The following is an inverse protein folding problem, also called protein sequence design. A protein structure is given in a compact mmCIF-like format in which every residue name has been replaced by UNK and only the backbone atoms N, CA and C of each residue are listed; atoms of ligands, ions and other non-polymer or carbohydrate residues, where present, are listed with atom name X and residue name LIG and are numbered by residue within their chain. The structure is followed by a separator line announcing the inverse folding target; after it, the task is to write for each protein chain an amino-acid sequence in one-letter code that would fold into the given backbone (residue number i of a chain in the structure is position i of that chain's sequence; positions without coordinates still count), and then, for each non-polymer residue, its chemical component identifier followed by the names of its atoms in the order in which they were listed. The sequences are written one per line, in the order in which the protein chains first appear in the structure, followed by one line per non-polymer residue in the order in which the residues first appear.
data_IF_916661857833
#
_entry.id   IF_916661857833
#
_cell.length_a   1.000
_cell.length_b   1.000
_cell.length_c   1.000
_cell.angle_alpha   90.00
_cell.angle_beta   90.00
_cell.angle_gamma   90.00
#
_symmetry.space_group_name_H-M   'P 1'
#
loop_
_entity.id
_entity.type
_entity.pdbx_description
1 polymer ?
#
# COMPACT_ATOMS: atom_id res chain seq x y z
N UNK A 1 -62.82 13.78 51.03
CA UNK A 1 -62.47 14.16 50.01
C UNK A 1 -62.36 13.28 48.65
N UNK A 2 -63.03 13.49 48.44
CA UNK A 2 -63.50 13.69 46.93
C UNK A 2 -62.15 13.03 46.17
N UNK A 3 -63.02 12.69 45.28
CA UNK A 3 -63.30 12.19 43.82
C UNK A 3 -62.00 11.35 43.10
N UNK A 4 -62.04 10.33 42.04
CA UNK A 4 -63.46 10.46 40.88
C UNK A 4 -62.87 9.61 39.90
N UNK A 5 -63.96 8.68 39.30
CA UNK A 5 -64.38 8.17 38.15
C UNK A 5 -64.09 7.52 37.19
N UNK A 6 -63.57 6.20 36.62
CA UNK A 6 -62.69 6.45 35.57
C UNK A 6 -63.98 5.76 34.20
N UNK A 7 -64.89 6.54 33.39
CA UNK A 7 -65.56 6.23 32.56
C UNK A 7 -64.67 5.55 31.25
N UNK A 8 -65.29 4.22 30.77
CA UNK A 8 -65.19 4.06 29.29
C UNK A 8 -64.19 4.93 28.33
N UNK A 9 -63.65 3.70 27.86
CA UNK A 9 -64.08 3.21 26.15
C UNK A 9 -63.02 2.69 25.59
N UNK A 10 -63.76 1.63 24.49
CA UNK A 10 -63.20 0.76 24.09
C UNK A 10 -62.47 1.31 22.48
N UNK A 11 -62.00 0.79 22.20
CA UNK A 11 -61.56 0.72 20.58
C UNK A 11 -59.76 0.30 19.62
N UNK A 12 -60.43 -0.04 18.97
CA UNK A 12 -59.83 -1.68 18.10
C UNK A 12 -58.63 -0.65 17.17
N UNK A 13 -57.79 -2.06 16.73
CA UNK A 13 -57.30 -1.84 15.59
C UNK A 13 -55.93 -1.06 15.43
N UNK A 14 -54.44 -1.41 14.77
CA UNK A 14 -54.21 -2.01 14.08
C UNK A 14 -52.69 -2.37 14.09
N UNK A 15 -52.52 -3.78 13.20
CA UNK A 15 -51.02 -4.41 13.46
C UNK A 15 -50.63 -3.54 12.41
N UNK A 16 -49.17 -2.81 12.50
CA UNK A 16 -48.62 -2.95 11.14
C UNK A 16 -47.39 -3.19 10.96
N UNK A 17 -47.44 -4.36 10.25
CA UNK A 17 -46.27 -4.99 10.39
C UNK A 17 -45.52 -4.55 8.87
N UNK A 18 -44.54 -3.62 8.91
CA UNK A 18 -43.65 -3.20 7.87
C UNK A 18 -42.76 -4.46 7.67
N UNK A 19 -42.88 -4.82 6.09
CA UNK A 19 -41.68 -5.45 5.32
C UNK A 19 -40.58 -4.25 5.53
N UNK A 20 -39.75 -5.22 5.86
CA UNK A 20 -38.24 -5.08 5.40
C UNK A 20 -37.62 -5.48 4.19
N UNK A 21 -37.65 -4.03 3.18
CA UNK A 21 -36.85 -4.75 1.83
C UNK A 21 -35.70 -4.83 1.84
N UNK A 22 -34.77 -5.91 2.00
CA UNK A 22 -33.53 -5.82 2.09
C UNK A 22 -32.96 -5.68 0.54
N UNK A 23 -32.35 -4.72 0.65
CA UNK A 23 -31.59 -3.87 -0.54
C UNK A 23 -30.35 -5.05 -0.89
N UNK A 24 -30.50 -5.92 -1.26
CA UNK A 24 -29.11 -6.37 -2.31
C UNK A 24 -28.66 -5.38 -3.34
N UNK A 25 -28.18 -4.24 -2.67
CA UNK A 25 -27.11 -3.56 -3.97
C UNK A 25 -26.16 -4.43 -4.46
N UNK A 26 -25.93 -4.89 -5.84
CA UNK A 26 -24.76 -5.20 -6.07
C UNK A 26 -23.87 -3.95 -6.64
N UNK A 27 -23.03 -4.72 -5.53
CA UNK A 27 -21.26 -4.14 -4.96
C UNK A 27 -21.66 -3.26 -6.56
N UNK A 28 -20.78 -2.28 -6.02
CA UNK A 28 -20.43 -1.31 -7.46
C UNK A 28 -18.89 -1.63 -7.80
N UNK A 29 -18.29 -2.68 -8.47
CA UNK A 29 -17.29 -2.48 -8.77
C UNK A 29 -17.04 -1.38 -10.06
N UNK A 30 -16.53 -0.64 -9.50
CA UNK A 30 -15.90 0.95 -10.09
C UNK A 30 -14.76 -0.10 -10.63
N UNK A 31 -14.35 0.41 -12.18
CA UNK A 31 -13.39 -0.08 -13.11
C UNK A 31 -12.22 0.65 -12.48
N UNK A 32 -11.58 0.06 -12.07
CA UNK A 32 -10.19 0.46 -11.85
C UNK A 32 -9.26 1.35 -12.22
N UNK A 33 -9.29 2.91 -12.11
CA UNK A 33 -8.82 3.65 -12.59
C UNK A 33 -7.33 3.66 -12.75
N UNK A 34 -7.01 4.33 -13.93
CA UNK A 34 -5.60 3.98 -14.18
C UNK A 34 -4.52 5.11 -13.13
N UNK A 35 -3.66 4.66 -12.64
CA UNK A 35 -3.21 5.62 -11.82
C UNK A 35 -2.07 6.62 -12.65
N UNK A 36 -2.10 7.39 -12.34
CA UNK A 36 -1.21 8.94 -12.56
C UNK A 36 0.04 8.43 -12.40
N UNK A 37 0.64 7.65 -11.56
CA UNK A 37 1.67 7.35 -11.44
C UNK A 37 1.65 6.77 -10.14
N UNK A 38 2.93 5.61 -10.41
CA UNK A 38 3.20 4.59 -9.11
C UNK A 38 4.76 5.35 -8.68
N UNK A 39 4.38 5.59 -7.42
CA UNK A 39 5.84 6.04 -6.89
C UNK A 39 6.24 5.10 -5.53
N UNK A 40 7.01 5.58 -4.76
CA UNK A 40 7.50 4.71 -3.48
C UNK A 40 8.85 5.18 -2.52
N UNK A 41 9.26 4.57 -2.22
CA UNK A 41 10.33 4.44 -1.25
C UNK A 41 10.88 3.38 -0.56
N UNK A 42 12.37 2.94 -0.87
CA UNK A 42 13.44 1.64 -0.92
C UNK A 42 14.48 2.48 0.26
N UNK A 43 13.88 1.68 1.50
CA UNK A 43 14.79 1.61 2.98
C UNK A 43 15.62 0.54 3.06
N UNK A 44 15.90 0.50 4.47
CA UNK A 44 16.34 -0.15 5.04
C UNK A 44 17.28 0.24 6.36
N UNK A 45 16.43 -0.91 7.58
CA UNK A 45 16.31 -0.54 8.89
C UNK A 45 15.84 1.30 8.82
N UNK A 46 14.55 0.79 8.51
CA UNK A 46 13.97 2.71 8.52
C UNK A 46 14.50 3.50 7.71
N UNK A 47 16.21 3.59 7.43
CA UNK A 47 16.70 4.72 6.75
C UNK A 47 16.27 4.20 5.32
N UNK A 48 16.59 5.77 4.28
CA UNK A 48 16.40 5.63 2.95
C UNK A 48 17.48 5.24 2.34
N UNK A 49 17.47 3.80 1.15
CA UNK A 49 18.40 3.90 0.36
C UNK A 49 18.38 4.40 -1.18
N UNK A 50 19.85 4.70 -1.11
CA UNK A 50 19.80 5.54 -2.46
C UNK A 50 20.69 4.63 -3.48
N UNK A 51 20.56 4.73 -4.92
CA UNK A 51 21.35 3.70 -5.78
C UNK A 51 20.74 2.15 -5.64
N UNK A 52 19.32 2.39 -5.02
CA UNK A 52 18.62 1.07 -5.69
C UNK A 52 18.26 0.77 -6.98
N UNK A 53 18.27 0.06 -7.53
CA UNK A 53 17.61 -0.66 -8.88
C UNK A 53 16.35 -1.18 -8.67
N UNK A 54 15.23 -0.04 -9.37
CA UNK A 54 14.08 -0.69 -9.54
C UNK A 54 13.94 -0.75 -11.35
N UNK A 55 13.31 -1.82 -11.26
CA UNK A 55 12.48 -2.21 -12.66
C UNK A 55 11.27 -3.18 -12.64
N UNK A 56 10.57 -2.80 -13.58
CA UNK A 56 9.23 -3.12 -14.09
C UNK A 56 9.84 -4.56 -15.24
N UNK A 57 9.16 -5.52 -14.39
CA UNK A 57 8.92 -6.70 -15.12
C UNK A 57 8.22 -7.05 -16.32
N UNK A 58 9.24 -7.56 -17.44
CA UNK A 58 8.23 -7.95 -18.54
C UNK A 58 8.82 -5.96 -19.64
N UNK A 59 9.49 -5.06 -19.13
CA UNK A 59 9.62 -3.84 -19.52
C UNK A 59 11.22 -3.80 -19.43
N UNK A 60 11.84 -2.94 -20.44
CA UNK A 60 12.84 -2.06 -20.57
C UNK A 60 12.80 -1.12 -19.53
N UNK A 61 11.81 -1.06 -18.34
CA UNK A 61 11.76 0.23 -17.72
C UNK A 61 12.93 0.08 -16.48
N UNK A 62 13.78 0.67 -16.26
CA UNK A 62 15.07 0.96 -15.10
C UNK A 62 15.07 2.10 -15.02
N UNK A 63 14.98 2.53 -12.89
CA UNK A 63 15.24 3.60 -12.67
C UNK A 63 16.10 3.39 -11.58
N UNK A 64 16.72 4.27 -10.82
CA UNK A 64 17.82 4.54 -9.49
C UNK A 64 17.20 5.26 -8.76
N UNK A 65 16.75 5.07 -6.88
CA UNK A 65 16.01 5.61 -6.17
C UNK A 65 17.33 6.76 -5.73
N UNK A 66 16.72 7.76 -5.34
CA UNK A 66 17.62 9.13 -5.60
C UNK A 66 18.00 8.82 -3.80
N UNK A 67 18.57 10.11 -3.25
CA UNK A 67 19.10 9.93 -1.83
C UNK A 67 17.99 10.12 -0.61
N UNK A 68 16.55 10.19 -0.71
CA UNK A 68 15.71 9.91 -0.03
C UNK A 68 15.14 8.42 -0.19
N UNK A 69 15.54 7.60 -0.88
CA UNK A 69 15.07 6.56 -1.70
C UNK A 69 13.88 6.56 -2.18
N UNK A 70 13.51 7.23 -2.71
CA UNK A 70 12.83 7.83 -3.60
C UNK A 70 12.50 7.22 -5.12
N UNK A 71 11.18 7.35 -5.80
CA UNK A 71 11.40 6.40 -6.67
C UNK A 71 10.08 6.92 -7.02
N UNK A 72 9.98 6.84 -8.97
CA UNK A 72 9.02 7.41 -9.54
C UNK A 72 8.82 6.43 -11.22
N UNK A 73 7.71 5.91 -11.07
CA UNK A 73 7.39 5.20 -12.50
C UNK A 73 6.53 5.80 -13.20
N UNK A 74 7.78 5.77 -14.85
CA UNK A 74 7.27 6.58 -15.87
C UNK A 74 5.91 6.45 -16.68
N UNK A 75 5.11 7.68 -16.82
CA UNK A 75 3.87 7.54 -17.10
C UNK A 75 3.35 6.29 -18.51
N UNK A 76 4.11 5.65 -18.50
CA UNK A 76 3.84 4.69 -19.81
C UNK A 76 3.21 4.00 -19.12
N UNK A 77 3.66 3.46 -17.81
CA UNK A 77 3.17 1.82 -16.76
C UNK A 77 1.89 2.32 -16.19
N UNK A 78 0.94 1.87 -16.97
CA UNK A 78 -0.61 2.32 -16.70
C UNK A 78 -1.37 1.33 -15.87
N UNK A 79 -0.87 0.17 -15.82
CA UNK A 79 -0.93 -1.03 -15.32
C UNK A 79 -0.69 -1.79 -14.15
N UNK A 80 -1.22 -1.95 -13.27
CA UNK A 80 -0.47 -2.43 -11.94
C UNK A 80 0.83 -3.29 -11.82
N UNK A 81 2.01 -2.87 -11.78
CA UNK A 81 3.19 -3.75 -12.41
C UNK A 81 4.05 -4.18 -11.13
N UNK A 82 4.55 -5.72 -11.81
CA UNK A 82 5.49 -6.29 -11.21
C UNK A 82 7.00 -5.70 -10.89
N UNK A 83 7.41 -5.25 -9.76
CA UNK A 83 8.63 -4.24 -9.30
C UNK A 83 9.96 -5.70 -8.97
N UNK A 84 11.12 -5.77 -9.88
CA UNK A 84 12.31 -6.08 -9.26
C UNK A 84 12.91 -5.08 -8.97
N UNK A 85 13.31 -5.13 -7.06
CA UNK A 85 14.33 -4.25 -6.58
C UNK A 85 15.56 -5.13 -5.83
N UNK A 86 16.90 -4.56 -6.83
CA UNK A 86 17.92 -4.70 -6.55
C UNK A 86 19.16 -3.56 -6.13
N UNK A 87 19.60 -4.49 -4.28
CA UNK A 87 20.83 -3.26 -4.61
C UNK A 87 21.75 -4.08 -3.86
N UNK A 88 23.26 -3.84 -4.33
CA UNK A 88 24.47 -4.67 -3.82
C UNK A 88 24.33 -4.76 -1.74
N UNK A 89 24.94 -6.44 -1.71
CA UNK A 89 24.76 -6.58 -0.87
C UNK A 89 23.18 -6.76 0.25
N UNK A 90 22.26 -6.48 -0.20
CA UNK A 90 20.93 -6.58 0.05
C UNK A 90 20.26 -7.65 -0.68
N UNK A 91 19.37 -8.57 0.00
CA UNK A 91 18.11 -9.82 -0.88
C UNK A 91 17.57 -8.69 -2.05
N UNK A 92 17.76 -10.09 -3.17
CA UNK A 92 16.76 -9.59 -4.51
C UNK A 92 15.20 -9.01 -3.50
N UNK A 93 14.55 -8.46 -4.30
CA UNK A 93 13.27 -8.64 -3.71
C UNK A 93 11.99 -8.32 -5.22
N UNK A 94 10.90 -9.20 -4.78
CA UNK A 94 9.90 -8.56 -6.18
C UNK A 94 8.50 -8.67 -5.53
N UNK A 95 7.57 -7.53 -6.01
CA UNK A 95 6.68 -6.95 -5.63
C UNK A 95 5.57 -6.53 -6.27
N UNK A 96 4.32 -7.14 -6.48
CA UNK A 96 3.76 -6.54 -7.03
C UNK A 96 2.79 -5.56 -6.75
N UNK A 97 2.41 -4.59 -7.17
CA UNK A 97 1.87 -3.33 -6.51
C UNK A 97 0.30 -3.94 -6.90
N UNK A 98 -0.66 -2.92 -5.86
CA UNK A 98 -2.07 -3.79 -5.95
C UNK A 98 -2.73 -1.98 -5.98
N UNK A 99 -1.94 -0.93 -5.72
CA UNK A 99 -2.71 0.47 -6.36
C UNK A 99 -1.81 1.17 -6.47
N UNK A 100 -2.51 2.64 -6.54
CA UNK A 100 -1.58 3.70 -6.66
C UNK A 100 -1.08 4.39 -5.65
N UNK A 101 -1.66 3.75 -4.54
CA UNK A 101 -0.65 4.05 -3.11
C UNK A 101 0.62 4.52 -2.95
N UNK A 102 1.52 5.17 -2.80
CA UNK A 102 3.09 5.56 -2.57
C UNK A 102 3.31 4.44 -1.60
N UNK A 103 4.26 3.22 -1.87
CA UNK A 103 4.71 2.09 -1.53
C UNK A 103 5.92 2.48 -0.82
N UNK A 104 6.16 1.28 0.47
CA UNK A 104 7.51 1.67 1.39
C UNK A 104 7.63 0.27 1.31
N UNK A 105 9.18 -0.43 0.62
CA UNK A 105 10.18 -1.15 0.48
C UNK A 105 11.22 -1.38 1.10
N UNK A 106 11.05 -2.56 1.86
CA UNK A 106 12.12 -2.51 3.21
C UNK A 106 12.49 -3.76 2.60
N UNK A 107 14.65 -3.16 2.07
CA UNK A 107 14.88 -4.24 1.81
C UNK A 107 16.22 -4.78 3.08
N UNK A 108 15.88 -6.29 2.73
CA UNK A 108 17.07 -7.14 3.57
C UNK A 108 18.37 -7.21 3.37
N UNK A 109 19.43 -6.96 4.48
CA UNK A 109 20.30 -6.55 4.11
C UNK A 109 21.02 -8.49 4.22
N UNK A 110 21.96 -8.72 3.02
CA UNK A 110 22.24 -10.25 3.40
C UNK A 110 23.15 -10.54 4.43
N UNK A 111 23.25 -11.77 4.72
CA UNK A 111 24.13 -12.21 5.79
C UNK A 111 26.12 -11.95 5.30
N UNK A 112 27.10 -10.99 5.91
CA UNK A 112 27.98 -11.22 5.96
C UNK A 112 28.32 -10.05 5.17
N UNK A 113 26.87 -8.94 4.51
CA UNK A 113 27.71 -7.81 4.00
C UNK A 113 27.93 -6.73 5.36
N UNK A 114 29.29 -6.36 4.63
CA UNK A 114 30.34 -5.33 5.15
C UNK A 114 29.80 -3.79 4.64
N UNK A 115 29.11 -3.07 5.79
CA UNK A 115 29.00 -1.59 5.46
C UNK A 115 29.79 -0.87 6.05
N UNK A 116 30.83 0.59 5.65
CA UNK A 116 31.36 1.26 6.42
C UNK A 116 31.23 1.82 7.02
N UNK A 117 31.01 2.40 8.67
CA UNK A 117 30.19 2.76 9.14
C UNK A 117 30.99 4.42 9.92
N UNK A 118 32.02 4.64 9.08
CA UNK A 118 32.78 5.68 9.45
C UNK A 118 33.49 5.87 8.48
N UNK A 119 34.71 7.16 8.53
CA UNK A 119 35.63 7.60 7.82
C UNK A 119 35.04 8.63 6.55
N UNK A 120 35.87 8.75 5.75
CA UNK A 120 35.87 9.35 3.80
C UNK A 120 34.84 9.01 2.82
N UNK A 121 34.69 7.07 3.49
CA UNK A 121 34.10 6.41 2.72
C UNK A 121 33.01 5.61 3.60
N UNK A 122 32.16 6.65 4.34
CA UNK A 122 31.31 5.90 5.35
C UNK A 122 29.91 5.69 4.19
N UNK A 123 29.03 4.19 4.15
CA UNK A 123 27.82 4.05 3.59
C UNK A 123 28.45 2.98 2.02
N UNK A 124 29.67 3.09 1.85
CA UNK A 124 30.77 2.36 1.44
C UNK A 124 30.12 0.64 1.40
N UNK A 125 29.85 -0.19 0.51
CA UNK A 125 29.78 -1.45 0.58
C UNK A 125 31.21 -1.86 0.75
N UNK A 126 31.60 -2.61 1.67
CA UNK A 126 33.14 -2.81 1.60
C UNK A 126 32.86 -5.07 1.17
N UNK A 127 31.54 -5.40 1.72
CA UNK A 127 31.73 -6.78 0.81
C UNK A 127 30.09 -7.13 0.99
N UNK A 128 30.06 -7.62 -0.22
CA UNK A 128 28.48 -7.86 -0.61
C UNK A 128 28.07 -9.62 -0.08
N UNK A 129 27.50 -9.67 1.41
CA UNK A 129 26.93 -10.84 1.42
C UNK A 129 26.09 -11.81 0.28
N UNK A 130 26.33 -12.98 0.55
CA UNK A 130 25.49 -13.82 -0.30
C UNK A 130 25.26 -15.15 0.32
#
# INVERSE_FOLDING_TARGET
MKQLIPLLLVSWLVAGTSPASAQTTPGSGSPAQPCAAYTGRVAANEKPLAGVSVSVKGTNIILITNQEGFFALPPKVTQLPTLSVNAAGYAPQELTLTSCMPVVIEMQLLPGTRIKKHGKRKGFIMNAGY
#
